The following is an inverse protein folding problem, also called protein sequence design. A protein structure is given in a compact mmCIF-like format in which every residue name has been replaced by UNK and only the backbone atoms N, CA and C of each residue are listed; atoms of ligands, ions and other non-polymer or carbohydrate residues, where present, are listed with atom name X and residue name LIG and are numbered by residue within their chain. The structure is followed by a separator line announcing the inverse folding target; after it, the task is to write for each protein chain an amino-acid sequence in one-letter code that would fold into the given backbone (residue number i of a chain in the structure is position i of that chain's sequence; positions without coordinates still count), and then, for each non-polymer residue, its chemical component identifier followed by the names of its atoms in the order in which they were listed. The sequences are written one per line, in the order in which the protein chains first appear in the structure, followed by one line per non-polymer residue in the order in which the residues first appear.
data_IF_977706368151
#
_entry.id   IF_977706368151
#
_cell.length_a   1.000
_cell.length_b   1.000
_cell.length_c   1.000
_cell.angle_alpha   90.00
_cell.angle_beta   90.00
_cell.angle_gamma   90.00
#
_symmetry.space_group_name_H-M   'P 1'
#
loop_
_entity.id
_entity.type
_entity.pdbx_description
1 polymer ?
#
# COMPACT_ATOMS: atom_id res chain seq x y z
N UNK A 1 5.51 -23.58 -24.54
CA UNK A 1 6.08 -22.81 -23.39
C UNK A 1 5.00 -22.04 -22.82
N UNK A 2 4.21 -21.40 -23.72
CA UNK A 2 2.75 -20.84 -23.54
C UNK A 2 2.17 -21.34 -22.63
N UNK A 3 1.55 -22.63 -22.97
CA UNK A 3 0.53 -23.42 -22.22
C UNK A 3 0.78 -23.84 -20.10
N UNK A 4 2.29 -24.17 -20.37
CA UNK A 4 2.91 -24.18 -19.22
C UNK A 4 2.71 -23.13 -18.16
N UNK A 5 3.21 -21.67 -18.75
CA UNK A 5 2.95 -20.62 -18.06
C UNK A 5 1.24 -20.28 -17.46
N UNK A 6 0.56 -20.58 -18.25
CA UNK A 6 -0.74 -20.35 -17.89
C UNK A 6 -0.84 -21.18 -16.89
N UNK A 7 -0.68 -22.42 -16.61
CA UNK A 7 -0.63 -23.24 -15.34
C UNK A 7 -0.37 -23.10 -14.63
N UNK A 8 0.87 -22.77 -14.37
CA UNK A 8 1.70 -22.09 -13.36
C UNK A 8 1.47 -20.97 -12.78
N UNK A 9 1.10 -19.73 -13.42
CA UNK A 9 0.31 -19.07 -12.86
C UNK A 9 -0.78 -18.72 -12.30
N UNK A 10 -1.78 -20.07 -13.06
CA UNK A 10 -3.21 -20.15 -12.34
C UNK A 10 -2.95 -20.68 -11.05
N UNK A 11 -2.22 -22.16 -10.79
CA UNK A 11 -1.61 -22.90 -9.60
C UNK A 11 -1.34 -22.13 -8.55
N UNK A 12 -0.31 -20.81 -8.70
CA UNK A 12 0.22 -19.87 -7.86
C UNK A 12 -1.14 -18.78 -6.91
N UNK A 13 -1.90 -18.52 -8.28
CA UNK A 13 -3.24 -17.37 -7.84
C UNK A 13 -4.19 -18.62 -6.75
N UNK A 14 -4.15 -19.90 -6.87
CA UNK A 14 -5.05 -20.57 -6.10
C UNK A 14 -4.49 -20.72 -4.73
N UNK A 15 -2.90 -20.81 -4.94
CA UNK A 15 -2.96 -21.22 -3.64
C UNK A 15 -2.52 -19.95 -2.77
N UNK A 16 -2.46 -18.83 -2.91
CA UNK A 16 -2.57 -17.56 -2.26
C UNK A 16 -3.63 -16.78 -1.60
N UNK A 17 -5.05 -17.76 -2.72
CA UNK A 17 -6.71 -17.39 -2.15
C UNK A 17 -6.38 -18.66 -0.75
N UNK A 18 -5.94 -19.80 -0.68
CA UNK A 18 -6.47 -20.27 0.37
C UNK A 18 -5.74 -19.84 1.94
N UNK A 19 -4.56 -19.16 2.05
CA UNK A 19 -3.79 -18.81 3.04
C UNK A 19 -4.91 -17.64 3.78
N UNK A 20 -5.59 -16.74 3.30
CA UNK A 20 -6.16 -15.19 3.48
C UNK A 20 -7.35 -16.13 4.64
N UNK A 21 -7.76 -17.08 4.92
CA UNK A 21 -9.31 -17.09 5.34
C UNK A 21 -9.34 -17.87 6.89
N UNK A 22 -7.81 -18.45 7.36
CA UNK A 22 -7.61 -19.33 8.19
C UNK A 22 -7.51 -18.55 9.55
N UNK A 23 -7.57 -16.73 9.42
CA UNK A 23 -7.44 -15.84 10.58
C UNK A 23 -8.57 -15.18 11.31
N UNK A 24 -9.43 -16.14 10.78
CA UNK A 24 -11.13 -15.49 11.66
C UNK A 24 -11.54 -16.44 11.99
N UNK A 25 -11.02 -17.41 12.38
CA UNK A 25 -12.00 -18.77 13.34
C UNK A 25 -11.41 -19.43 14.63
N UNK A 26 -11.43 -18.36 15.45
CA UNK A 26 -11.11 -18.75 16.76
C UNK A 26 -12.38 -18.72 17.68
N UNK A 27 -12.82 -19.61 17.67
CA UNK A 27 -14.21 -19.96 18.12
C UNK A 27 -13.95 -20.93 19.10
N UNK A 28 -12.88 -20.61 19.82
CA UNK A 28 -12.69 -20.94 21.48
C UNK A 28 -13.78 -20.32 22.25
N UNK A 29 -14.70 -20.35 22.13
CA UNK A 29 -16.18 -20.79 23.59
C UNK A 29 -15.36 -21.27 24.99
N UNK A 30 -14.80 -20.49 25.11
CA UNK A 30 -14.12 -21.17 26.72
C UNK A 30 -14.71 -19.79 27.35
N UNK A 31 -15.83 -19.91 28.12
CA UNK A 31 -16.74 -19.25 29.27
C UNK A 31 -16.36 -18.76 30.41
N UNK A 32 -14.79 -19.24 30.41
CA UNK A 32 -13.58 -18.73 31.63
C UNK A 32 -12.78 -17.71 31.62
N UNK A 33 -12.29 -17.18 30.77
CA UNK A 33 -11.48 -15.60 30.61
C UNK A 33 -12.28 -14.57 30.50
N UNK A 34 -12.79 -13.88 31.18
CA UNK A 34 -13.30 -12.75 31.46
C UNK A 34 -12.23 -11.63 31.86
N UNK A 35 -11.17 -11.67 31.23
CA UNK A 35 -10.14 -10.76 31.68
C UNK A 35 -9.54 -9.88 30.91
N UNK A 36 -10.03 -9.58 29.84
CA UNK A 36 -9.19 -9.33 28.58
C UNK A 36 -10.05 -8.35 27.22
N UNK A 37 -11.61 -8.46 27.53
CA UNK A 37 -12.40 -7.84 26.56
C UNK A 37 -12.41 -6.17 26.68
N UNK A 38 -11.50 -6.05 25.93
CA UNK A 38 -11.33 -4.08 26.12
C UNK A 38 -12.93 -3.65 25.60
N UNK A 39 -13.40 -2.58 26.73
CA UNK A 39 -14.52 -2.09 26.38
C UNK A 39 -14.56 -1.47 24.50
N UNK A 40 -15.95 -1.73 24.02
CA UNK A 40 -16.33 -1.76 22.96
C UNK A 40 -16.10 0.13 22.56
N UNK A 41 -16.42 0.83 23.42
CA UNK A 41 -15.86 1.73 23.42
C UNK A 41 -14.43 2.60 23.12
N UNK A 42 -13.71 1.75 23.94
CA UNK A 42 -12.19 2.12 24.13
C UNK A 42 -11.36 1.88 22.33
N UNK A 43 -11.92 0.56 22.43
CA UNK A 43 -11.67 0.03 20.41
C UNK A 43 -12.02 0.59 19.64
N UNK A 44 -13.17 1.44 19.48
CA UNK A 44 -13.81 2.74 18.95
C UNK A 44 -12.64 3.87 18.48
N UNK A 45 -12.10 4.28 19.92
CA UNK A 45 -11.45 5.82 19.99
C UNK A 45 -10.38 5.37 19.53
N UNK A 46 -9.12 4.20 20.00
CA UNK A 46 -7.99 3.93 19.56
C UNK A 46 -8.46 3.60 17.55
N UNK A 47 -9.41 2.66 17.41
CA UNK A 47 -9.70 2.88 16.14
C UNK A 47 -10.00 4.11 15.19
N UNK A 48 -10.43 4.61 15.44
CA UNK A 48 -10.79 6.76 15.39
C UNK A 48 -9.38 7.21 15.18
N UNK A 49 -8.63 7.05 16.27
CA UNK A 49 -7.34 7.61 16.40
C UNK A 49 -6.36 6.86 15.41
N UNK A 50 -6.15 5.71 15.07
CA UNK A 50 -5.41 4.95 13.99
C UNK A 50 -5.88 5.73 12.94
N UNK A 51 -7.11 5.67 12.46
CA UNK A 51 -7.74 6.44 10.97
C UNK A 51 -7.51 7.65 10.95
N UNK A 52 -6.97 8.26 12.11
CA UNK A 52 -7.19 10.24 11.69
C UNK A 52 -5.77 10.66 11.56
N UNK A 53 -4.85 9.68 12.55
CA UNK A 53 -3.65 10.09 12.82
C UNK A 53 -2.52 9.16 11.72
N UNK A 54 -3.10 8.06 11.64
CA UNK A 54 -2.19 7.08 10.94
C UNK A 54 -2.80 7.02 9.07
N UNK A 55 -3.82 6.52 8.76
CA UNK A 55 -4.67 6.38 7.77
C UNK A 55 -4.10 7.36 7.42
N UNK A 56 -5.50 8.47 7.47
CA UNK A 56 -5.14 9.04 6.54
C UNK A 56 -4.47 10.74 6.05
N UNK A 57 -3.33 10.45 7.10
CA UNK A 57 -1.93 11.22 7.05
C UNK A 57 -1.06 10.93 6.05
N UNK A 58 -0.81 9.25 6.15
CA UNK A 58 -0.30 8.16 5.26
C UNK A 58 -0.70 8.05 3.71
N UNK A 59 -1.92 8.45 3.58
CA UNK A 59 -2.74 8.31 2.05
C UNK A 59 -2.66 9.89 1.50
N UNK A 60 -2.98 10.51 2.30
CA UNK A 60 -2.18 12.10 1.93
C UNK A 60 -1.33 12.27 1.57
N UNK A 61 0.05 11.64 2.11
CA UNK A 61 1.36 11.91 1.75
C UNK A 61 1.65 11.05 0.35
N UNK A 62 0.91 9.62 0.53
CA UNK A 62 0.95 9.17 -0.54
C UNK A 62 0.27 9.86 -2.17
N UNK A 63 -0.75 10.52 -2.16
CA UNK A 63 -1.37 10.56 -3.15
C UNK A 63 -0.56 12.10 -3.48
N UNK A 64 -0.13 13.16 -2.59
CA UNK A 64 1.09 14.22 -2.59
C UNK A 64 2.69 13.93 -3.79
N UNK A 65 2.85 13.05 -2.88
CA UNK A 65 4.33 12.12 -3.26
C UNK A 65 4.02 11.64 -4.76
N UNK A 66 2.79 11.12 -5.11
CA UNK A 66 2.23 10.62 -6.16
C UNK A 66 1.98 11.39 -7.17
N UNK A 67 1.73 12.59 -6.96
CA UNK A 67 1.35 13.92 -7.90
C UNK A 67 2.75 14.30 -8.08
N UNK A 68 3.49 14.42 -6.86
CA UNK A 68 4.99 15.38 -7.47
C UNK A 68 6.02 14.30 -7.96
N UNK A 69 5.59 13.15 -8.11
CA UNK A 69 6.71 12.06 -9.13
C UNK A 69 5.63 12.02 -10.73
N UNK A 70 4.42 12.41 -10.78
CA UNK A 70 3.88 12.58 -11.57
C UNK A 70 4.78 13.76 -12.80
N UNK A 71 4.09 15.05 -12.24
CA UNK A 71 5.19 16.03 -12.20
C UNK A 71 6.12 16.15 -12.72
N UNK A 72 7.32 15.76 -12.12
CA UNK A 72 8.54 15.16 -12.03
C UNK A 72 9.04 14.89 -13.44
N UNK A 73 8.07 13.39 -13.75
CA UNK A 73 7.97 12.96 -14.97
C UNK A 73 7.76 13.39 -16.08
N UNK A 74 6.62 13.96 -16.07
CA UNK A 74 5.95 15.18 -16.95
C UNK A 74 7.24 16.10 -17.67
N UNK A 75 7.89 16.49 -16.76
CA UNK A 75 8.86 17.42 -17.14
C UNK A 75 9.68 17.08 -17.67
N UNK A 76 10.77 15.80 -16.66
CA UNK A 76 11.39 15.02 -17.77
C UNK A 76 11.35 14.73 -19.23
N UNK A 77 10.16 14.33 -18.97
CA UNK A 77 9.92 13.70 -20.66
C UNK A 77 9.69 14.80 -21.70
N UNK A 78 9.19 16.12 -21.33
CA UNK A 78 8.57 17.54 -21.87
C UNK A 78 10.36 18.10 -22.49
N UNK A 79 11.18 17.87 -21.27
CA UNK A 79 12.70 18.27 -21.77
C UNK A 79 13.80 17.85 -22.31
N UNK A 80 12.97 16.08 -22.18
CA UNK A 80 13.72 15.48 -22.99
C UNK A 80 13.54 15.35 -24.54
N UNK A 81 12.10 15.72 -25.16
CA UNK A 81 11.59 16.02 -26.26
C UNK A 81 12.09 17.62 -26.76
N UNK A 82 12.20 18.38 -25.80
CA UNK A 82 12.95 19.83 -26.62
C UNK A 82 14.37 19.83 -26.40
N UNK A 83 14.98 18.31 -26.30
CA UNK A 83 16.21 18.54 -26.35
C UNK A 83 16.83 19.65 -25.37
N UNK A 84 16.47 20.03 -24.39
CA UNK A 84 16.90 21.22 -23.01
C UNK A 84 17.32 19.83 -21.48
N UNK A 85 16.99 18.38 -21.89
CA UNK A 85 17.35 17.87 -20.44
C UNK A 85 18.39 17.87 -19.79
N UNK A 86 18.30 17.88 -18.59
CA UNK A 86 19.44 18.78 -17.61
C UNK A 86 19.33 17.37 -16.49
N UNK A 87 20.99 17.35 -15.90
CA UNK A 87 20.96 16.19 -15.04
C UNK A 87 19.98 16.64 -13.60
N UNK A 88 19.63 17.96 -13.52
CA UNK A 88 18.98 18.60 -12.49
C UNK A 88 17.19 18.09 -12.83
N UNK A 89 16.75 17.67 -14.05
CA UNK A 89 15.54 17.38 -13.98
C UNK A 89 15.40 15.66 -14.19
N UNK A 90 16.73 14.83 -14.01
CA UNK A 90 16.51 13.33 -13.84
C UNK A 90 16.98 13.61 -12.56
N UNK A 91 17.62 13.94 -11.52
CA UNK A 91 17.63 14.29 -9.68
C UNK A 91 16.84 14.39 -9.49
N UNK A 92 15.78 15.42 -9.49
CA UNK A 92 14.66 15.51 -8.95
C UNK A 92 13.28 14.76 -9.57
N UNK A 93 13.02 14.00 -10.78
CA UNK A 93 12.49 12.71 -11.07
C UNK A 93 12.97 11.55 -9.93
N UNK A 94 14.07 11.08 -9.72
CA UNK A 94 14.47 10.16 -8.87
C UNK A 94 14.50 10.85 -7.50
N UNK A 95 14.42 11.98 -7.07
CA UNK A 95 14.34 11.72 -5.57
C UNK A 95 12.63 11.98 -5.51
N UNK A 96 11.50 12.51 -6.17
CA UNK A 96 9.87 12.38 -5.83
C UNK A 96 9.67 10.66 -6.19
N UNK A 97 10.54 10.09 -7.25
CA UNK A 97 10.22 8.08 -6.83
C UNK A 97 10.68 8.06 -5.45
N UNK A 98 11.53 8.39 -5.29
CA UNK A 98 11.84 7.96 -3.71
C UNK A 98 10.99 8.13 -2.56
N UNK A 99 10.52 9.83 -2.77
CA UNK A 99 9.82 10.02 -1.94
C UNK A 99 8.20 9.86 -1.74
N UNK A 100 7.60 9.04 -2.88
CA UNK A 100 6.65 8.45 -3.45
C UNK A 100 6.77 6.48 -3.04
N UNK A 101 7.60 5.74 -2.73
CA UNK A 101 7.34 4.41 -2.66
C UNK A 101 6.94 4.56 -1.09
#
# INVERSE_FOLDING_TARGET
MKKTFKNVMMLVTAMTLSLGFASCSDNNDDPTTNSDIVPVAELAAVSDTYVNDVVYPTYQALRDNSKTLHEACAKLYANAKAGSLSDADVEAACEAFKNAR
#
